data_IF_443539562989
#
_entry.id   IF_443539562989
#
_cell.length_a   1.000
_cell.length_b   1.000
_cell.length_c   1.000
_cell.angle_alpha   90.00
_cell.angle_beta   90.00
_cell.angle_gamma   90.00
#
_symmetry.space_group_name_H-M   'P 1'
#
loop_
_entity.id
_entity.type
_entity.pdbx_description
1 polymer ?
#
# COMPACT_ATOMS: atom_id res chain seq x y z
N UNK A 1 -20.95 -204.41 4.45
CA UNK A 1 -20.23 -203.21 5.57
C UNK A 1 -19.20 -203.53 6.55
N UNK A 2 -17.91 -202.98 6.08
CA UNK A 2 -16.94 -202.81 6.96
C UNK A 2 -17.18 -201.93 8.40
N UNK A 3 -17.60 -202.70 9.92
CA UNK A 3 -17.78 -202.22 10.73
C UNK A 3 -17.00 -202.39 11.85
N UNK A 4 -16.91 -201.77 13.27
CA UNK A 4 -15.76 -201.63 13.56
C UNK A 4 -14.36 -201.42 13.85
N UNK A 5 -14.67 -200.76 12.41
CA UNK A 5 -12.73 -200.01 12.17
C UNK A 5 -12.00 -198.89 12.96
N UNK A 6 -11.30 -199.19 13.86
CA UNK A 6 -10.79 -198.06 14.44
C UNK A 6 -10.08 -197.01 13.88
N UNK A 7 -10.13 -195.85 14.46
CA UNK A 7 -9.46 -195.00 13.79
C UNK A 7 -8.18 -194.97 12.68
N UNK A 8 -8.00 -195.32 11.51
CA UNK A 8 -6.71 -195.24 10.95
C UNK A 8 -5.51 -194.08 11.64
N UNK A 9 -4.78 -194.42 11.02
CA UNK A 9 -3.47 -192.60 11.44
C UNK A 9 -3.49 -191.92 10.25
N UNK A 10 -3.81 -190.69 10.78
CA UNK A 10 -3.92 -189.31 9.85
C UNK A 10 -2.50 -188.88 9.54
N UNK A 11 -1.93 -189.47 8.41
CA UNK A 11 -0.57 -189.02 7.51
C UNK A 11 -0.71 -188.91 6.71
N UNK A 12 0.53 -187.98 5.71
CA UNK A 12 0.79 -188.01 4.62
C UNK A 12 1.15 -189.50 3.51
N UNK A 13 1.53 -190.37 4.80
CA UNK A 13 1.83 -192.13 3.66
C UNK A 13 1.28 -193.10 4.63
N UNK A 14 -0.32 -192.59 5.27
CA UNK A 14 -0.71 -193.20 6.33
C UNK A 14 -2.08 -193.98 4.70
N UNK A 15 -1.78 -195.71 4.92
CA UNK A 15 -2.33 -196.75 3.84
C UNK A 15 -4.02 -197.21 4.74
N UNK A 16 -3.92 -196.47 5.85
CA UNK A 16 -4.83 -197.21 6.94
C UNK A 16 -6.10 -196.51 6.41
N UNK A 17 -7.12 -197.55 6.54
CA UNK A 17 -8.19 -197.07 6.46
C UNK A 17 -8.45 -196.23 7.42
N UNK A 18 -9.66 -195.03 6.58
CA UNK A 18 -10.27 -194.02 7.65
C UNK A 18 -11.56 -194.04 8.25
N UNK A 19 -11.89 -193.90 9.11
CA UNK A 19 -13.29 -194.57 9.51
C UNK A 19 -13.91 -192.49 9.68
N UNK A 20 -15.52 -193.12 9.85
CA UNK A 20 -16.45 -191.66 9.64
C UNK A 20 -16.24 -190.79 10.67
N UNK A 21 -15.79 -191.20 11.50
CA UNK A 21 -15.96 -189.66 12.88
C UNK A 21 -14.24 -188.78 12.13
N UNK A 22 -12.98 -189.76 11.42
CA UNK A 22 -11.99 -188.41 11.25
C UNK A 22 -11.83 -187.82 10.05
N UNK A 23 -12.95 -188.32 9.22
CA UNK A 23 -13.36 -187.45 7.63
C UNK A 23 -14.66 -185.94 8.17
N UNK A 24 -15.27 -186.54 9.16
CA UNK A 24 -16.48 -185.20 9.63
C UNK A 24 -15.22 -184.66 10.56
N UNK A 25 -14.30 -185.04 11.13
CA UNK A 25 -13.47 -183.28 11.99
C UNK A 25 -12.40 -182.75 10.97
N UNK A 26 -12.17 -183.18 9.59
CA UNK A 26 -11.51 -182.51 8.96
C UNK A 26 -12.39 -181.47 7.95
N UNK A 27 -13.78 -182.63 7.73
CA UNK A 27 -14.87 -181.38 7.15
C UNK A 27 -15.98 -180.19 8.21
N UNK A 28 -15.56 -180.30 9.36
CA UNK A 28 -16.05 -179.33 10.73
C UNK A 28 -15.58 -178.25 10.58
N UNK A 29 -13.83 -178.57 10.62
CA UNK A 29 -12.48 -177.51 10.48
C UNK A 29 -12.49 -176.58 9.05
N UNK A 30 -12.67 -177.29 7.89
CA UNK A 30 -13.10 -176.55 6.67
C UNK A 30 -14.32 -175.97 6.81
N UNK A 31 -14.92 -176.50 7.33
CA UNK A 31 -16.55 -175.67 7.20
C UNK A 31 -16.43 -174.37 7.96
N UNK A 32 -15.82 -174.54 9.03
CA UNK A 32 -15.18 -173.01 10.21
C UNK A 32 -14.48 -172.16 9.40
N UNK A 33 -13.68 -172.79 9.03
CA UNK A 33 -12.73 -171.63 8.22
C UNK A 33 -13.66 -170.83 6.92
N UNK A 34 -14.22 -171.88 6.25
CA UNK A 34 -15.28 -171.22 5.04
C UNK A 34 -16.38 -169.78 6.06
N UNK A 35 -16.98 -170.59 7.07
CA UNK A 35 -17.58 -169.67 7.67
C UNK A 35 -16.94 -168.34 8.32
N UNK A 36 -15.98 -168.19 9.10
CA UNK A 36 -15.12 -167.17 9.58
C UNK A 36 -14.78 -166.08 8.13
N UNK A 37 -13.75 -166.98 7.50
CA UNK A 37 -13.59 -166.01 6.33
C UNK A 37 -14.83 -165.39 5.05
N UNK A 38 -15.84 -166.12 5.25
CA UNK A 38 -17.17 -165.52 4.61
C UNK A 38 -18.08 -164.38 5.62
N UNK A 39 -17.21 -164.18 6.58
CA UNK A 39 -18.17 -163.07 7.45
C UNK A 39 -18.19 -161.78 7.08
N UNK A 40 -16.83 -161.33 6.38
CA UNK A 40 -16.99 -159.62 5.88
C UNK A 40 -16.09 -158.95 7.23
N UNK A 41 -16.45 -157.62 7.17
CA UNK A 41 -16.64 -156.37 8.54
C UNK A 41 -17.47 -155.49 7.77
N UNK A 42 -17.77 -154.71 8.49
CA UNK A 42 -18.92 -153.61 8.24
C UNK A 42 -18.09 -152.15 7.88
N UNK A 43 -18.45 -151.31 7.30
CA UNK A 43 -17.71 -149.77 7.28
C UNK A 43 -19.48 -148.92 7.39
N UNK A 44 -18.76 -147.89 8.23
CA UNK A 44 -19.59 -146.82 8.32
C UNK A 44 -19.16 -145.52 8.58
N UNK A 45 -19.95 -144.56 7.97
CA UNK A 45 -19.76 -143.08 8.23
C UNK A 45 -20.15 -142.46 8.93
N UNK A 46 -19.70 -141.58 9.62
CA UNK A 46 -20.44 -140.30 10.65
C UNK A 46 -22.00 -141.27 11.37
N UNK A 47 -21.74 -142.04 11.78
CA UNK A 47 -22.89 -143.30 12.26
C UNK A 47 -24.22 -143.44 11.57
N UNK A 48 -23.89 -143.20 10.19
CA UNK A 48 -24.67 -143.95 9.10
C UNK A 48 -25.17 -145.60 9.22
N UNK A 49 -25.86 -146.12 8.60
CA UNK A 49 -25.84 -147.67 8.53
C UNK A 49 -24.77 -148.21 7.87
N UNK A 50 -24.26 -149.07 8.53
CA UNK A 50 -23.10 -150.00 8.62
C UNK A 50 -23.39 -150.99 7.61
N UNK A 51 -22.38 -150.97 5.96
CA UNK A 51 -22.38 -152.25 5.44
C UNK A 51 -21.64 -153.48 5.16
N UNK A 52 -22.00 -154.19 5.28
CA UNK A 52 -20.71 -155.55 5.07
C UNK A 52 -20.00 -155.68 3.96
N UNK A 53 -18.62 -155.51 3.79
CA UNK A 53 -17.78 -155.50 2.60
C UNK A 53 -17.40 -157.12 3.21
N UNK A 54 -18.12 -158.30 1.96
CA UNK A 54 -17.61 -158.95 2.18
C UNK A 54 -16.04 -159.64 1.45
N UNK A 55 -15.96 -160.56 2.09
CA UNK A 55 -14.15 -161.00 1.42
C UNK A 55 -13.92 -160.47 -0.43
N UNK A 56 -13.18 -159.93 -0.42
CA UNK A 56 -12.81 -159.65 -1.93
C UNK A 56 -13.85 -158.40 -2.56
N UNK A 57 -14.45 -157.27 -2.01
CA UNK A 57 -15.28 -156.12 -2.05
C UNK A 57 -14.20 -155.00 -1.94
N UNK A 58 -14.35 -154.53 -2.56
CA UNK A 58 -13.67 -152.81 -2.76
C UNK A 58 -14.27 -151.65 -2.07
N UNK A 59 -13.80 -150.96 -1.28
CA UNK A 59 -14.60 -149.72 -0.51
C UNK A 59 -13.32 -148.47 -1.47
N UNK A 60 -14.25 -147.73 -1.85
CA UNK A 60 -13.43 -146.42 -2.74
C UNK A 60 -13.54 -144.90 -1.93
N UNK A 61 -12.82 -144.27 -1.88
CA UNK A 61 -12.87 -143.02 -1.23
C UNK A 61 -12.84 -142.14 -2.69
N UNK A 62 -13.69 -140.92 -2.49
CA UNK A 62 -13.81 -140.05 -3.55
C UNK A 62 -13.81 -138.49 -3.18
N UNK A 63 -12.84 -137.72 -4.07
CA UNK A 63 -12.95 -136.52 -3.86
C UNK A 63 -14.34 -135.10 -3.81
N UNK A 64 -14.36 -134.56 -2.79
CA UNK A 64 -15.35 -133.44 -2.81
C UNK A 64 -14.96 -132.10 -3.27
N UNK A 65 -15.65 -131.13 -3.44
CA UNK A 65 -15.56 -129.90 -4.23
C UNK A 65 -14.48 -128.87 -3.29
N UNK A 66 -14.44 -129.16 -2.18
CA UNK A 66 -13.06 -127.90 -1.66
C UNK A 66 -11.94 -129.40 -0.83
N UNK A 67 -12.23 -130.35 -0.86
CA UNK A 67 -11.44 -131.63 0.01
C UNK A 67 -10.72 -132.35 -1.47
N UNK A 68 -9.52 -132.56 -1.90
CA UNK A 68 -9.01 -133.64 -2.36
C UNK A 68 -8.08 -134.82 -1.84
N UNK A 69 -8.98 -135.95 -2.13
CA UNK A 69 -8.20 -137.20 -1.00
C UNK A 69 -7.47 -138.25 -2.48
N UNK A 70 -6.41 -138.45 -2.35
CA UNK A 70 -4.73 -139.02 -2.64
C UNK A 70 -4.39 -140.25 -2.12
N UNK A 71 -3.85 -141.25 -2.86
CA UNK A 71 -3.31 -142.34 -2.23
C UNK A 71 -2.37 -142.52 -2.61
N UNK A 72 -1.30 -143.27 -1.56
CA UNK A 72 -0.08 -143.91 -2.35
C UNK A 72 -0.07 -144.84 -1.38
N UNK A 73 0.37 -145.93 -2.13
CA UNK A 73 0.61 -147.05 -1.72
C UNK A 73 -0.96 -147.50 -0.36
N UNK A 74 -0.30 -147.69 1.11
CA UNK A 74 -1.28 -147.99 1.83
C UNK A 74 -1.67 -146.67 2.71
N UNK A 75 -1.65 -145.48 2.12
CA UNK A 75 -1.57 -144.09 3.06
C UNK A 75 -2.81 -143.10 2.07
N UNK A 76 -3.66 -143.22 2.57
CA UNK A 76 -4.85 -141.65 2.11
C UNK A 76 -4.67 -140.57 2.74
N UNK A 77 -4.30 -139.51 2.27
CA UNK A 77 -4.19 -138.07 2.25
C UNK A 77 -5.15 -137.52 1.63
N UNK A 78 -5.71 -136.42 3.09
CA UNK A 78 -7.56 -135.71 3.04
C UNK A 78 -6.43 -134.53 2.81
N UNK A 79 -6.61 -134.02 2.06
CA UNK A 79 -6.19 -132.19 2.20
C UNK A 79 -7.34 -131.04 1.53
N UNK A 80 -7.41 -129.33 1.69
CA UNK A 80 -7.94 -128.63 1.16
C UNK A 80 -7.17 -128.04 -0.51
N UNK A 81 -8.16 -128.34 -1.89
CA UNK A 81 -8.05 -128.01 -2.62
C UNK A 81 -7.31 -126.59 -2.54
N UNK A 82 -6.62 -126.48 -3.54
CA UNK A 82 -6.02 -125.17 -3.58
C UNK A 82 -6.77 -123.71 -4.00
N UNK A 83 -8.09 -123.68 -4.90
CA UNK A 83 -9.11 -123.04 -5.54
C UNK A 83 -9.91 -123.87 -4.17
N UNK A 84 -10.86 -123.24 -3.16
CA UNK A 84 -11.90 -123.63 -2.44
C UNK A 84 -13.22 -122.17 -2.87
N UNK A 85 -14.32 -122.97 -2.77
CA UNK A 85 -15.31 -121.83 -3.17
C UNK A 85 -15.77 -122.18 -2.04
N UNK A 86 -16.27 -121.49 -1.42
CA UNK A 86 -17.31 -120.74 -0.30
C UNK A 86 -18.36 -119.84 -0.79
N UNK A 87 -19.30 -120.34 -0.38
CA UNK A 87 -20.50 -119.24 -0.48
C UNK A 87 -20.67 -118.37 0.42
N UNK A 88 -19.61 -118.44 1.33
CA UNK A 88 -19.50 -117.34 2.25
C UNK A 88 -18.26 -117.17 3.27
N UNK A 89 -17.69 -116.18 2.79
CA UNK A 89 -16.30 -116.42 4.35
C UNK A 89 -16.95 -114.95 5.08
N UNK A 90 -16.68 -115.46 6.58
CA UNK A 90 -17.23 -114.61 7.65
C UNK A 90 -16.01 -114.32 7.99
N UNK A 91 -15.69 -112.60 8.34
CA UNK A 91 -14.88 -111.42 8.83
C UNK A 91 -15.65 -111.48 10.12
N UNK A 92 -15.49 -111.42 11.10
CA UNK A 92 -16.32 -111.47 12.82
C UNK A 92 -15.72 -110.18 12.82
N UNK A 93 -16.87 -108.67 13.07
CA UNK A 93 -16.62 -107.61 13.47
C UNK A 93 -15.49 -106.34 12.41
N UNK A 94 -15.42 -107.20 11.14
CA UNK A 94 -14.28 -106.61 10.69
C UNK A 94 -14.97 -106.11 9.11
N UNK A 95 -14.50 -105.09 8.19
CA UNK A 95 -15.01 -105.12 7.32
C UNK A 95 -15.58 -105.71 6.22
N UNK A 96 -16.56 -105.11 5.24
CA UNK A 96 -17.89 -106.11 4.67
C UNK A 96 -17.36 -105.61 3.16
N UNK A 97 -16.99 -106.59 2.45
CA UNK A 97 -16.75 -106.11 0.63
C UNK A 97 -17.94 -107.01 0.47
N UNK A 98 -18.79 -106.58 -0.67
CA UNK A 98 -19.95 -107.44 -0.99
C UNK A 98 -20.35 -106.80 -1.84
N UNK A 99 -21.57 -106.96 -3.38
CA UNK A 99 -21.60 -107.15 -4.24
C UNK A 99 -22.23 -105.57 -4.11
N UNK A 100 -22.85 -104.70 -2.94
CA UNK A 100 -23.33 -103.64 -2.62
C UNK A 100 -21.93 -102.41 -2.17
N UNK A 101 -20.86 -102.76 -2.40
CA UNK A 101 -19.63 -101.65 -1.70
C UNK A 101 -19.10 -102.51 -1.00
N UNK A 102 -18.08 -101.15 0.12
CA UNK A 102 -17.27 -101.48 1.08
C UNK A 102 -17.85 -100.65 2.57
N UNK A 103 -18.37 -101.62 3.08
CA UNK A 103 -18.63 -100.64 4.41
C UNK A 103 -17.68 -100.87 5.61
N UNK A 104 -16.56 -100.55 5.84
CA UNK A 104 -15.89 -100.39 6.86
C UNK A 104 -16.26 -100.31 8.89
N UNK A 105 -17.44 -100.64 8.52
CA UNK A 105 -17.75 -100.99 10.31
C UNK A 105 -17.60 -99.59 11.20
N UNK A 106 -17.64 -98.23 10.68
CA UNK A 106 -17.58 -97.52 11.49
C UNK A 106 -15.52 -97.33 11.75
N UNK A 107 -14.86 -97.64 10.78
CA UNK A 107 -13.19 -97.69 10.97
C UNK A 107 -12.75 -96.85 9.93
N UNK A 108 -11.47 -96.35 10.74
CA UNK A 108 -11.04 -95.30 9.50
C UNK A 108 -9.94 -96.31 8.60
N UNK A 109 -10.18 -95.71 6.83
CA UNK A 109 -9.32 -95.97 6.08
C UNK A 109 -7.90 -95.20 6.54
N UNK A 110 -7.14 -95.77 6.65
CA UNK A 110 -5.36 -95.54 6.93
C UNK A 110 -5.04 -95.28 4.98
N UNK A 111 -4.10 -94.80 4.44
CA UNK A 111 -3.01 -94.53 3.38
C UNK A 111 -3.95 -94.56 2.21
N UNK A 112 -4.95 -93.04 2.23
CA UNK A 112 -5.53 -92.87 1.58
C UNK A 112 -4.45 -91.53 0.72
N UNK A 113 -4.36 -92.04 -0.38
CA UNK A 113 -3.66 -90.91 -1.40
C UNK A 113 -4.59 -89.88 -1.77
N UNK A 114 -4.37 -88.77 -2.04
CA UNK A 114 -5.03 -87.71 -2.88
C UNK A 114 -5.75 -88.33 -3.86
N UNK A 115 -7.02 -88.12 -4.23
CA UNK A 115 -8.13 -88.10 -5.31
C UNK A 115 -7.57 -87.35 -5.96
N UNK A 116 -7.74 -87.95 -7.32
CA UNK A 116 -7.38 -86.58 -8.32
C UNK A 116 -8.61 -86.68 -9.22
N UNK A 117 -9.20 -88.17 -9.24
CA UNK A 117 -10.33 -87.89 -10.46
C UNK A 117 -11.85 -87.51 -9.64
N UNK A 118 -13.03 -87.44 -10.60
CA UNK A 118 -14.08 -86.95 -9.76
C UNK A 118 -14.67 -88.20 -9.03
N UNK A 119 -14.28 -89.36 -8.92
CA UNK A 119 -14.78 -90.65 -8.08
C UNK A 119 -13.55 -91.05 -6.94
N UNK A 120 -12.68 -90.17 -6.72
CA UNK A 120 -12.07 -90.93 -6.51
C UNK A 120 -11.98 -90.11 -4.58
N UNK A 121 -11.63 -90.92 -3.34
CA UNK A 121 -12.47 -91.10 -2.41
C UNK A 121 -10.94 -89.58 -1.49
N UNK A 122 -11.81 -88.19 -1.10
CA UNK A 122 -11.04 -87.50 -0.69
C UNK A 122 -10.80 -87.26 0.84
N UNK A 123 -8.78 -87.65 0.74
CA UNK A 123 -8.63 -87.47 2.05
C UNK A 123 -8.58 -86.03 3.08
N UNK A 124 -7.81 -86.05 4.43
CA UNK A 124 -8.36 -84.85 5.12
C UNK A 124 -7.57 -83.40 4.44
N UNK A 125 -6.33 -84.22 4.15
CA UNK A 125 -5.64 -82.81 3.50
C UNK A 125 -5.57 -81.89 2.16
N UNK A 126 -6.49 -82.49 0.92
CA UNK A 126 -7.52 -82.23 0.67
C UNK A 126 -8.27 -80.81 1.21
N UNK A 127 -9.30 -81.39 1.98
CA UNK A 127 -10.34 -80.88 2.56
C UNK A 127 -9.74 -79.79 3.68
N UNK A 128 -8.58 -79.35 3.96
CA UNK A 128 -7.60 -78.78 4.71
C UNK A 128 -6.98 -77.49 3.61
N UNK A 129 -6.43 -78.29 3.15
CA UNK A 129 -5.86 -76.83 2.01
C UNK A 129 -7.51 -76.69 1.05
N UNK A 130 -8.27 -76.85 0.59
CA UNK A 130 -9.69 -76.37 0.31
C UNK A 130 -10.34 -75.21 1.14
N UNK A 131 -10.04 -75.57 2.27
CA UNK A 131 -10.34 -74.75 3.36
C UNK A 131 -9.34 -73.09 3.60
N UNK A 132 -8.23 -73.55 3.23
CA UNK A 132 -6.98 -72.28 3.80
C UNK A 132 -7.94 -71.26 2.20
N UNK A 133 -7.27 -71.97 1.21
CA UNK A 133 -7.60 -70.83 0.20
C UNK A 133 -9.26 -70.48 0.06
N UNK A 134 -9.77 -70.75 1.00
CA UNK A 134 -11.36 -69.58 0.78
C UNK A 134 -11.17 -68.44 1.59
N UNK A 135 -9.93 -68.66 1.97
CA UNK A 135 -9.68 -67.09 3.33
C UNK A 135 -9.40 -65.81 2.24
N UNK A 136 -10.19 -64.49 2.75
CA UNK A 136 -9.73 -63.36 2.12
C UNK A 136 -9.23 -62.34 3.42
N UNK A 137 -8.11 -61.99 2.57
CA UNK A 137 -6.91 -61.01 3.47
C UNK A 137 -7.41 -59.56 2.72
N UNK A 138 -7.41 -58.16 3.76
CA UNK A 138 -7.31 -56.63 3.82
C UNK A 138 -6.38 -56.34 4.50
N UNK A 139 -6.02 -55.40 3.86
CA UNK A 139 -4.19 -54.58 3.90
C UNK A 139 -4.55 -53.34 4.20
N UNK A 140 -4.40 -52.83 5.38
CA UNK A 140 -4.53 -50.94 5.59
C UNK A 140 -3.83 -50.57 4.26
N UNK A 141 -3.73 -49.09 3.91
CA UNK A 141 -3.14 -48.65 3.06
C UNK A 141 -2.41 -47.59 3.87
N UNK A 142 -1.57 -46.46 3.32
CA UNK A 142 -1.38 -45.54 3.68
C UNK A 142 -1.77 -44.01 4.57
N UNK A 143 -3.22 -44.08 4.32
CA UNK A 143 -4.43 -43.37 4.73
C UNK A 143 -5.44 -43.80 5.60
N UNK A 144 -4.90 -45.16 6.62
CA UNK A 144 -5.49 -46.10 7.07
C UNK A 144 -4.60 -45.99 8.89
N UNK A 145 -5.72 -45.46 9.37
CA UNK A 145 -5.53 -44.91 11.04
C UNK A 145 -5.53 -46.51 11.33
N UNK A 146 -6.36 -47.86 11.40
CA UNK A 146 -6.36 -48.79 11.37
C UNK A 146 -7.25 -49.71 10.64
N UNK A 147 -7.26 -51.32 10.77
CA UNK A 147 -8.41 -51.91 10.27
C UNK A 147 -8.56 -53.29 11.24
N UNK A 148 -9.47 -52.55 11.60
CA UNK A 148 -9.75 -53.16 13.16
C UNK A 148 -10.75 -54.30 12.29
N UNK A 149 -10.38 -55.89 12.89
CA UNK A 149 -11.22 -57.52 12.75
C UNK A 149 -12.02 -57.33 14.17
N UNK A 150 -13.41 -57.79 13.35
CA UNK A 150 -14.50 -57.84 14.40
C UNK A 150 -15.16 -60.10 13.85
N UNK A 151 -15.65 -60.18 14.70
CA UNK A 151 -16.16 -61.89 14.11
C UNK A 151 -17.76 -61.49 14.15
N UNK A 152 -18.47 -61.86 13.33
CA UNK A 152 -19.43 -61.59 12.99
C UNK A 152 -20.47 -63.06 13.59
N UNK A 153 -21.90 -62.14 13.28
CA UNK A 153 -22.70 -63.47 14.11
C UNK A 153 -22.92 -65.09 13.82
N UNK A 154 -22.50 -64.86 12.32
CA UNK A 154 -22.35 -66.25 12.17
C UNK A 154 -21.29 -67.27 11.76
N UNK A 155 -20.28 -66.14 12.79
CA UNK A 155 -18.37 -66.64 12.45
C UNK A 155 -17.82 -66.40 11.51
N UNK A 156 -17.79 -65.25 10.78
CA UNK A 156 -17.41 -64.91 9.94
C UNK A 156 -16.67 -63.51 10.00
N UNK A 157 -15.61 -62.86 9.37
CA UNK A 157 -14.50 -62.04 9.46
C UNK A 157 -15.08 -60.62 9.26
N UNK A 158 -15.58 -59.73 9.99
CA UNK A 158 -15.75 -58.30 9.53
C UNK A 158 -15.08 -57.53 9.46
N UNK A 159 -14.21 -56.67 8.78
CA UNK A 159 -13.07 -55.34 8.59
C UNK A 159 -13.57 -54.36 8.80
N UNK A 160 -13.54 -53.59 9.56
CA UNK A 160 -13.52 -52.16 9.51
C UNK A 160 -12.40 -51.62 9.35
N UNK A 161 -12.53 -50.33 8.12
CA UNK A 161 -11.22 -49.51 7.91
C UNK A 161 -11.39 -48.26 8.39
N UNK A 162 -10.89 -47.67 9.06
CA UNK A 162 -10.78 -46.11 9.49
C UNK A 162 -9.98 -45.49 9.38
N UNK A 163 -10.08 -44.56 8.26
CA UNK A 163 -9.09 -43.65 7.66
C UNK A 163 -8.51 -42.10 8.62
N UNK A 164 -7.30 -42.01 8.36
CA UNK A 164 -6.93 -40.59 8.77
C UNK A 164 -7.86 -39.44 8.51
N UNK A 165 -8.13 -38.97 9.45
CA UNK A 165 -8.99 -37.57 9.11
C UNK A 165 -8.36 -36.50 9.47
N UNK A 166 -8.28 -35.51 8.25
CA UNK A 166 -7.72 -34.45 8.21
C UNK A 166 -8.47 -32.99 8.32
N UNK A 167 -7.70 -31.90 8.65
CA UNK A 167 -8.83 -30.81 9.32
C UNK A 167 -8.30 -29.82 8.87
N UNK A 168 -9.15 -28.81 8.00
CA UNK A 168 -8.75 -27.71 7.80
C UNK A 168 -9.29 -26.51 8.29
N UNK A 169 -8.48 -25.26 9.43
CA UNK A 169 -9.29 -24.38 10.23
C UNK A 169 -8.50 -22.88 10.15
N UNK A 170 -9.68 -22.09 9.90
CA UNK A 170 -8.89 -20.61 9.72
C UNK A 170 -7.93 -20.27 10.98
N UNK A 171 -6.72 -20.21 11.11
CA UNK A 171 -6.12 -19.41 12.07
C UNK A 171 -6.29 -18.34 12.78
N UNK A 172 -7.37 -17.22 11.85
CA UNK A 172 -7.76 -16.27 12.52
C UNK A 172 -8.88 -15.52 11.77
N UNK A 173 -9.60 -14.34 12.29
CA UNK A 173 -10.63 -13.64 11.44
C UNK A 173 -10.41 -13.25 10.04
N UNK A 174 -9.26 -13.37 9.68
CA UNK A 174 -8.57 -12.74 8.38
C UNK A 174 -8.35 -13.99 7.40
N UNK A 175 -9.18 -14.80 7.75
CA UNK A 175 -9.36 -15.67 6.45
C UNK A 175 -10.61 -16.77 7.01
N UNK A 176 -11.50 -16.51 5.74
CA UNK A 176 -12.77 -18.19 5.58
C UNK A 176 -11.88 -18.71 5.10
N UNK A 177 -12.38 -19.96 5.54
CA UNK A 177 -12.85 -21.57 5.21
C UNK A 177 -13.64 -22.27 4.83
N UNK A 178 -13.97 -22.30 3.49
CA UNK A 178 -15.35 -22.95 3.39
C UNK A 178 -15.49 -24.31 2.78
N UNK A 179 -16.27 -25.26 3.34
CA UNK A 179 -16.11 -26.75 2.97
C UNK A 179 -17.23 -26.82 1.60
N UNK A 180 -16.72 -27.64 0.67
CA UNK A 180 -17.32 -28.04 -0.26
C UNK A 180 -18.29 -29.60 0.42
N UNK A 181 -19.52 -29.26 -0.80
CA UNK A 181 -19.77 -31.04 -0.57
C UNK A 181 -18.82 -31.67 -1.22
N UNK A 182 -18.64 -33.46 -0.36
CA UNK A 182 -17.90 -33.97 -0.89
C UNK A 182 -18.09 -34.69 -2.44
N UNK A 183 -16.71 -34.64 -3.47
CA UNK A 183 -17.09 -34.80 -4.50
C UNK A 183 -17.27 -36.56 -4.53
N UNK A 184 -17.32 -37.05 -5.68
CA UNK A 184 -18.18 -38.39 -6.51
C UNK A 184 -17.28 -39.70 -5.64
N UNK A 185 -15.72 -39.01 -5.24
CA UNK A 185 -14.85 -40.15 -4.29
C UNK A 185 -14.53 -39.75 -3.20
N UNK A 186 -15.67 -39.15 -2.79
CA UNK A 186 -15.80 -38.92 -1.00
C UNK A 186 -14.66 -38.00 -0.61
N UNK A 187 -13.89 -37.14 -1.23
CA UNK A 187 -13.36 -35.60 -1.02
C UNK A 187 -13.81 -34.80 -0.74
N UNK A 188 -13.63 -34.00 0.16
CA UNK A 188 -14.31 -32.35 0.62
C UNK A 188 -12.84 -31.93 0.46
N UNK A 189 -13.22 -30.80 -0.24
CA UNK A 189 -12.24 -29.55 -0.60
C UNK A 189 -13.02 -28.06 0.37
N UNK A 190 -11.68 -27.61 0.58
CA UNK A 190 -12.01 -26.50 1.06
C UNK A 190 -11.30 -25.15 0.48
N UNK A 191 -12.10 -24.32 0.04
CA UNK A 191 -11.56 -23.22 0.01
C UNK A 191 -11.29 -21.99 0.67
N UNK A 192 -10.02 -21.57 0.57
CA UNK A 192 -9.32 -21.16 1.68
C UNK A 192 -9.02 -19.67 0.80
N UNK A 193 -9.67 -18.48 1.36
CA UNK A 193 -9.78 -17.21 0.71
C UNK A 193 -9.34 -15.85 2.06
N UNK A 194 -9.32 -14.24 1.74
CA UNK A 194 -8.93 -13.95 2.62
C UNK A 194 -10.38 -13.47 3.01
N UNK A 195 -10.79 -12.79 4.13
CA UNK A 195 -12.34 -12.78 4.59
C UNK A 195 -12.75 -11.36 4.25
N UNK A 196 -13.91 -10.74 4.25
CA UNK A 196 -14.09 -9.34 3.68
C UNK A 196 -13.90 -8.32 3.94
N UNK A 197 -13.83 -8.23 5.40
CA UNK A 197 -12.83 -7.74 6.28
C UNK A 197 -11.72 -7.42 5.62
N UNK A 198 -10.53 -8.36 5.65
CA UNK A 198 -9.47 -8.39 5.02
C UNK A 198 -9.08 -7.73 3.86
N UNK A 199 -10.06 -7.89 3.10
CA UNK A 199 -10.12 -7.35 1.35
C UNK A 199 -10.48 -6.21 1.71
N UNK A 200 -11.58 -5.43 2.45
CA UNK A 200 -11.97 -4.28 2.51
C UNK A 200 -10.87 -3.28 3.25
N UNK A 201 -10.10 -3.89 4.19
CA UNK A 201 -9.28 -3.00 4.88
C UNK A 201 -8.29 -2.98 3.54
N UNK A 202 -7.54 -3.68 3.06
CA UNK A 202 -6.59 -3.55 1.92
C UNK A 202 -7.58 -2.49 1.13
N UNK A 203 -8.52 -2.77 0.55
CA UNK A 203 -8.60 -1.38 -0.11
C UNK A 203 -8.94 -0.13 0.47
N UNK A 204 -9.00 0.02 1.85
CA UNK A 204 -9.23 0.99 2.74
C UNK A 204 -7.94 1.64 2.98
N UNK A 205 -6.51 0.35 2.55
CA UNK A 205 -5.52 1.16 3.09
C UNK A 205 -4.69 1.47 1.59
N UNK A 206 -5.27 1.11 0.39
CA UNK A 206 -5.21 1.53 -1.06
C UNK A 206 -5.80 3.13 -1.09
N UNK A 207 -6.78 3.29 -0.50
CA UNK A 207 -7.51 4.78 -0.78
C UNK A 207 -7.05 5.64 0.80
N UNK A 208 -6.08 5.27 1.30
CA UNK A 208 -5.81 6.09 2.19
C UNK A 208 -4.64 6.98 2.35
N UNK A 209 -4.20 7.47 1.19
CA UNK A 209 -3.45 8.62 0.90
C UNK A 209 -4.60 9.53 -0.11
N UNK A 210 -5.30 10.17 1.25
CA UNK A 210 -6.55 10.72 1.17
C UNK A 210 -6.08 11.93 -0.13
N UNK A 211 -6.85 12.02 -1.36
CA UNK A 211 -6.86 13.23 -2.30
C UNK A 211 -7.09 14.58 -1.92
N UNK A 212 -6.37 15.03 -1.26
CA UNK A 212 -6.01 17.04 -0.86
C UNK A 212 -6.03 17.85 -2.59
N UNK A 213 -7.49 18.45 -2.09
CA UNK A 213 -7.75 19.35 -3.68
C UNK A 213 -6.70 20.81 -2.79
N UNK A 214 -6.14 21.41 -3.34
CA UNK A 214 -5.57 22.97 -3.01
C UNK A 214 -6.10 23.57 -4.20
N UNK A 215 -7.05 24.80 -3.59
CA UNK A 215 -7.84 25.60 -4.33
C UNK A 215 -7.22 27.21 -3.87
N UNK A 216 -6.97 28.05 -4.91
CA UNK A 216 -6.92 29.32 -5.46
C UNK A 216 -8.43 30.03 -5.86
N UNK A 217 -8.96 31.12 -4.65
CA UNK A 217 -10.02 31.42 -5.12
C UNK A 217 -11.14 30.52 -5.87
N UNK A 218 -11.63 29.36 -4.96
CA UNK A 218 -12.38 28.22 -6.01
C UNK A 218 -11.97 27.68 -6.99
N UNK A 219 -10.82 27.63 -7.65
CA UNK A 219 -10.30 27.31 -8.60
C UNK A 219 -8.74 25.98 -8.24
N UNK A 220 -9.44 24.93 -8.16
CA UNK A 220 -7.95 23.50 -7.53
C UNK A 220 -7.03 23.94 -8.94
N UNK A 221 -6.03 23.98 -8.03
CA UNK A 221 -4.87 24.68 -8.20
C UNK A 221 -3.59 22.83 -8.46
N UNK A 222 -4.59 22.16 -7.61
CA UNK A 222 -3.93 21.07 -7.53
C UNK A 222 -4.10 19.92 -6.78
N UNK A 223 -3.75 18.08 -6.96
CA UNK A 223 -4.86 17.06 -6.23
C UNK A 223 -3.43 16.95 -5.81
N UNK A 224 -3.20 16.31 -4.47
CA UNK A 224 -2.39 15.84 -3.93
C UNK A 224 -2.60 14.59 -3.96
N UNK A 225 -2.07 13.99 -3.76
CA UNK A 225 -2.78 12.05 -3.98
C UNK A 225 -1.51 11.29 -3.98
N UNK A 226 -1.52 9.52 -4.14
CA UNK A 226 -0.70 9.08 -4.05
C UNK A 226 0.65 8.66 -4.95
N UNK A 227 0.82 9.25 -5.80
CA UNK A 227 1.55 9.65 -7.26
C UNK A 227 2.26 10.77 -7.21
N UNK A 228 1.38 11.52 -6.46
CA UNK A 228 1.92 13.29 -6.55
C UNK A 228 1.62 13.92 -4.61
N UNK A 229 2.61 13.38 -3.75
CA UNK A 229 2.33 14.13 -2.58
C UNK A 229 3.52 14.95 -2.07
N UNK A 230 3.63 15.93 -3.26
CA UNK A 230 4.42 16.89 -3.07
C UNK A 230 3.83 18.53 -3.35
N UNK A 231 3.40 19.18 -2.21
CA UNK A 231 2.82 20.02 -1.93
C UNK A 231 4.68 21.44 -2.25
N UNK A 232 3.82 22.36 -3.24
CA UNK A 232 4.71 23.46 -3.45
C UNK A 232 4.21 24.74 -3.48
N UNK A 233 5.00 25.33 -2.59
CA UNK A 233 4.63 26.89 -2.43
C UNK A 233 5.48 27.60 -2.94
N UNK A 234 5.09 28.27 -3.51
CA UNK A 234 6.63 29.36 -4.18
C UNK A 234 6.01 31.25 -3.50
N UNK A 235 7.75 31.15 -3.13
CA UNK A 235 7.36 32.78 -2.60
C UNK A 235 6.86 33.76 -3.82
N UNK A 236 6.41 35.01 -3.64
CA UNK A 236 6.01 35.95 -4.33
C UNK A 236 6.59 36.99 -4.07
N UNK A 237 6.46 38.55 -4.78
CA UNK A 237 7.19 39.68 -4.58
C UNK A 237 7.23 40.74 -3.00
N UNK A 238 5.85 40.14 -2.33
CA UNK A 238 5.50 40.40 -1.17
C UNK A 238 5.30 39.49 0.05
N UNK A 239 5.70 38.59 -0.32
CA UNK A 239 5.03 37.36 0.73
C UNK A 239 6.50 36.17 0.53
N UNK A 240 7.31 35.89 1.47
CA UNK A 240 8.41 35.06 1.69
C UNK A 240 7.88 33.91 2.37
N UNK A 241 8.54 32.78 1.88
CA UNK A 241 8.04 31.27 2.42
C UNK A 241 9.63 31.04 2.59
N UNK A 242 9.65 30.47 3.86
CA UNK A 242 10.97 29.53 3.91
C UNK A 242 10.28 28.20 4.97
N UNK A 243 11.37 27.36 5.25
CA UNK A 243 11.43 26.19 6.66
C UNK A 243 11.73 26.55 8.19
N UNK A 244 11.05 26.41 8.81
CA UNK A 244 11.85 26.76 10.56
C UNK A 244 10.77 25.56 11.01
N UNK A 245 11.46 24.22 11.44
CA UNK A 245 12.24 23.65 11.53
C UNK A 245 10.47 22.24 11.14
N UNK A 246 10.72 22.11 9.72
CA UNK A 246 9.58 21.32 9.45
C UNK A 246 8.32 22.15 8.73
N UNK A 247 7.97 23.29 9.68
CA UNK A 247 6.78 24.53 9.31
C UNK A 247 7.35 25.30 7.91
N UNK A 248 6.05 25.60 7.40
CA UNK A 248 6.21 26.43 6.58
C UNK A 248 6.33 28.42 6.86
N UNK A 249 6.91 28.25 7.01
CA UNK A 249 6.99 29.86 7.39
C UNK A 249 6.43 31.16 6.46
N UNK A 250 5.58 31.73 6.52
CA UNK A 250 5.37 32.85 5.89
C UNK A 250 5.09 34.01 6.65
N UNK A 251 5.86 34.84 5.64
CA UNK A 251 6.31 36.48 6.38
C UNK A 251 6.09 37.21 5.06
N UNK A 252 5.87 38.35 5.43
CA UNK A 252 5.91 39.56 4.44
C UNK A 252 7.43 40.02 4.04
N UNK A 253 7.35 40.28 2.93
CA UNK A 253 8.91 40.85 2.72
C UNK A 253 9.18 41.99 3.43
N UNK A 254 10.33 42.23 3.72
CA UNK A 254 10.62 43.76 4.09
C UNK A 254 10.36 45.03 3.02
N UNK A 255 10.56 44.35 1.50
CA UNK A 255 10.53 45.41 0.90
C UNK A 255 9.28 44.97 0.02
N UNK A 256 8.02 46.13 -0.14
CA UNK A 256 7.01 45.53 -0.61
C UNK A 256 7.33 45.86 -2.43
N UNK A 257 6.81 45.83 -3.37
CA UNK A 257 6.33 46.08 -4.93
C UNK A 257 5.06 46.14 -4.69
N UNK A 258 4.31 47.22 -5.11
CA UNK A 258 2.79 47.34 -5.50
C UNK A 258 2.98 48.58 -6.38
N UNK A 259 1.90 48.96 -6.81
CA UNK A 259 1.50 49.92 -7.79
C UNK A 259 1.25 50.91 -7.18
N UNK A 260 0.85 50.71 -6.12
CA UNK A 260 -0.52 51.69 -4.92
C UNK A 260 0.14 51.33 -3.69
N UNK A 261 -0.66 51.79 -1.89
CA UNK A 261 0.21 51.84 -1.32
C UNK A 261 -1.75 52.43 -0.81
N UNK A 262 -2.65 51.79 -0.53
CA UNK A 262 -3.91 52.51 0.24
C UNK A 262 -3.70 51.92 2.07
N UNK A 263 -3.94 52.82 3.09
CA UNK A 263 -3.61 52.38 4.21
C UNK A 263 -4.88 53.05 4.51
N UNK A 264 -6.25 52.29 4.93
CA UNK A 264 -7.17 52.42 5.39
C UNK A 264 -7.36 53.62 6.10
N UNK A 265 -7.73 54.49 6.06
CA UNK A 265 -8.23 55.81 6.71
C UNK A 265 -6.99 56.88 7.05
N UNK A 266 -5.69 56.17 5.89
CA UNK A 266 -4.69 56.80 5.91
C UNK A 266 -3.81 57.24 4.88
N UNK A 267 -2.94 58.12 4.85
CA UNK A 267 -1.88 58.35 3.23
C UNK A 267 -2.13 57.38 2.45
N UNK A 268 -2.62 57.77 1.17
CA UNK A 268 -1.91 56.48 -0.19
C UNK A 268 -0.37 57.14 -0.72
N UNK A 269 0.30 56.23 -1.17
CA UNK A 269 1.29 56.06 -2.21
C UNK A 269 0.88 55.95 -3.72
N UNK A 270 0.95 56.40 -4.64
CA UNK A 270 0.55 55.94 -6.30
C UNK A 270 1.45 56.43 -6.83
N UNK A 271 1.33 56.62 -8.43
CA UNK A 271 1.73 56.98 -9.12
C UNK A 271 1.76 58.50 -9.12
N UNK A 272 0.75 59.41 -8.93
CA UNK A 272 0.65 60.78 -8.26
C UNK A 272 1.71 60.63 -6.93
N UNK A 273 2.49 60.20 -6.56
CA UNK A 273 2.82 60.49 -5.07
C UNK A 273 2.57 60.49 -3.90
N UNK A 274 2.68 61.24 -2.70
CA UNK A 274 1.46 61.39 -1.34
C UNK A 274 0.97 61.91 -0.85
N UNK A 275 -0.51 61.18 -1.21
CA UNK A 275 -1.69 62.17 -0.69
C UNK A 275 -2.00 61.79 1.07
N UNK A 276 -1.69 63.00 1.72
CA UNK A 276 -1.52 62.65 3.47
C UNK A 276 -3.54 62.84 3.76
N UNK A 277 -4.47 62.91 2.72
CA UNK A 277 -5.94 62.78 3.18
C UNK A 277 -6.19 63.63 3.65
N UNK A 278 -5.84 65.20 3.58
CA UNK A 278 -5.97 66.12 4.88
C UNK A 278 -5.17 65.99 6.33
N UNK A 279 -4.55 65.02 6.30
CA UNK A 279 -4.29 64.51 7.68
C UNK A 279 -2.69 65.28 8.05
N UNK A 280 -2.10 65.57 9.19
CA UNK A 280 -1.28 66.33 9.14
C UNK A 280 0.44 65.44 9.27
N UNK A 281 1.51 65.81 9.06
CA UNK A 281 2.74 65.04 8.63
C UNK A 281 3.36 65.54 9.91
N UNK A 282 3.40 64.81 11.17
CA UNK A 282 4.13 64.86 12.09
C UNK A 282 5.65 64.16 12.11
N UNK A 283 7.00 65.25 13.19
CA UNK A 283 7.97 64.60 13.11
C UNK A 283 8.75 65.41 11.83
N UNK A 284 8.54 66.19 10.93
CA UNK A 284 9.59 66.81 9.60
C UNK A 284 10.26 67.16 10.40
N UNK A 285 11.66 66.62 10.70
CA UNK A 285 12.96 67.68 10.83
C UNK A 285 13.28 68.95 9.73
N UNK A 286 14.14 69.57 10.07
CA UNK A 286 14.32 70.98 9.28
C UNK A 286 14.82 70.48 7.65
N UNK A 287 14.36 71.48 6.60
CA UNK A 287 14.89 71.03 5.38
C UNK A 287 16.58 71.30 4.82
N UNK A 288 17.41 70.28 4.78
CA UNK A 288 18.54 69.97 4.70
C UNK A 288 18.93 70.32 2.95
N UNK A 289 18.04 69.80 2.15
CA UNK A 289 18.52 69.99 0.71
C UNK A 289 17.37 70.34 -0.27
N UNK A 290 17.31 70.63 -1.52
CA UNK A 290 16.61 71.89 -2.26
C UNK A 290 15.23 70.37 -2.60
N UNK A 291 14.34 70.60 -2.29
CA UNK A 291 13.18 69.51 -2.05
C UNK A 291 12.53 69.05 -1.64
N UNK A 292 12.62 69.41 -0.05
CA UNK A 292 12.90 68.74 1.11
C UNK A 292 11.36 69.29 1.75
N UNK A 293 10.20 68.95 2.46
CA UNK A 293 9.27 69.29 2.73
C UNK A 293 9.54 70.17 3.82
N UNK A 294 8.92 71.42 3.99
CA UNK A 294 8.95 72.43 5.31
C UNK A 294 8.20 72.41 6.22
N UNK A 295 9.12 72.34 7.21
CA UNK A 295 7.31 72.40 8.83
C UNK A 295 7.48 73.39 9.15
N UNK A 296 6.40 73.76 10.00
CA UNK A 296 6.16 75.07 10.26
C UNK A 296 6.89 75.65 11.38
N UNK A 297 7.82 75.21 12.08
CA UNK A 297 8.78 76.09 13.16
C UNK A 297 9.76 76.36 12.14
N UNK A 298 10.41 75.87 11.42
CA UNK A 298 11.72 75.99 10.20
C UNK A 298 10.89 77.61 9.47
N UNK A 299 9.62 77.25 8.90
CA UNK A 299 8.97 78.20 8.20
C UNK A 299 8.63 79.44 9.19
N UNK A 300 8.49 79.58 10.13
CA UNK A 300 8.06 80.87 11.22
C UNK A 300 9.70 81.15 11.78
N UNK A 301 10.47 80.76 11.55
CA UNK A 301 11.86 80.94 11.99
C UNK A 301 12.57 82.07 11.04
N UNK A 302 12.32 81.51 9.99
CA UNK A 302 13.05 82.01 8.77
C UNK A 302 12.13 82.93 7.69
N UNK A 303 10.77 83.19 8.12
CA UNK A 303 10.29 84.21 7.13
C UNK A 303 10.57 85.62 7.46
N UNK A 304 10.35 86.53 6.72
CA UNK A 304 10.97 87.84 6.41
C UNK A 304 9.96 88.58 7.64
N UNK A 305 10.42 89.74 8.45
CA UNK A 305 10.13 90.04 9.45
C UNK A 305 10.46 92.13 9.21
N UNK A 306 9.03 92.79 9.59
CA UNK A 306 9.28 93.93 9.50
C UNK A 306 8.94 94.77 7.93
N UNK A 307 8.74 93.65 6.82
CA UNK A 307 8.44 94.44 5.37
C UNK A 307 6.68 94.08 5.72
N UNK A 308 6.08 95.06 5.00
CA UNK A 308 4.40 95.02 4.73
C UNK A 308 4.27 95.77 3.79
N UNK A 309 3.81 95.66 2.86
CA UNK A 309 3.04 96.09 1.36
C UNK A 309 1.17 95.86 1.54
N UNK A 310 0.46 96.84 2.26
CA UNK A 310 -0.79 97.29 1.94
C UNK A 310 -1.24 97.24 0.64
N UNK A 311 -1.65 96.12 -0.59
CA UNK A 311 -2.35 96.67 -1.42
C UNK A 311 -4.08 96.54 -1.09
N UNK A 312 -4.51 96.32 -0.40
CA UNK A 312 -6.37 96.47 0.28
C UNK A 312 -6.53 94.82 -0.17
N UNK A 313 -6.01 94.16 -0.57
CA UNK A 313 -6.49 92.64 -0.64
C UNK A 313 -6.44 92.42 -2.32
N UNK A 314 -6.08 93.26 -3.39
CA UNK A 314 -6.77 93.57 -4.84
C UNK A 314 -4.80 93.54 -5.06
N UNK A 315 -4.21 91.93 -5.78
CA UNK A 315 -2.98 91.82 -6.46
C UNK A 315 -2.75 92.93 -7.50
N UNK A 316 -1.66 93.47 -7.10
CA UNK A 316 -1.39 94.43 -8.27
C UNK A 316 0.18 94.23 -8.67
N UNK A 317 0.50 95.31 -9.49
CA UNK A 317 1.39 94.75 -10.23
C UNK A 317 3.44 94.57 -9.47
N UNK A 318 3.92 93.59 -9.48
CA UNK A 318 4.84 93.48 -8.71
C UNK A 318 4.71 92.60 -7.62
N UNK A 319 3.64 91.97 -7.70
CA UNK A 319 3.36 91.14 -6.82
C UNK A 319 4.54 89.49 -7.03
N UNK A 320 4.76 89.41 -8.15
CA UNK A 320 5.78 88.39 -8.40
C UNK A 320 7.48 88.57 -8.14
N UNK A 321 7.82 89.66 -7.57
CA UNK A 321 8.43 90.76 -7.48
C UNK A 321 9.46 90.78 -8.96
N UNK A 322 8.70 91.17 -10.17
CA UNK A 322 9.07 90.90 -11.13
C UNK A 322 9.26 92.72 -11.92
N UNK A 323 8.84 93.89 -10.81
CA UNK A 323 9.07 94.88 -11.26
C UNK A 323 10.40 94.95 -11.42
N UNK A 324 11.98 95.31 -10.48
CA UNK A 324 13.31 95.46 -10.88
C UNK A 324 13.40 94.94 -12.57
N UNK A 325 13.57 95.63 -13.04
CA UNK A 325 13.22 94.80 -14.64
C UNK A 325 15.13 95.30 -15.37
N UNK A 326 16.01 96.60 -14.41
CA UNK A 326 16.84 97.13 -15.19
C UNK A 326 17.86 96.24 -14.39
N UNK A 327 19.64 96.31 -15.15
CA UNK A 327 20.37 95.37 -14.10
C UNK A 327 20.54 96.12 -12.65
N UNK A 328 20.57 95.16 -11.91
CA UNK A 328 20.76 95.03 -10.86
C UNK A 328 19.52 96.65 -10.01
N UNK A 329 18.93 96.53 -10.42
CA UNK A 329 17.55 97.28 -10.19
C UNK A 329 16.85 97.09 -8.60
N UNK A 330 16.05 97.84 -8.11
CA UNK A 330 15.14 97.55 -6.64
C UNK A 330 14.00 98.57 -7.04
N UNK A 331 13.07 97.33 -6.98
CA UNK A 331 11.68 97.62 -6.69
C UNK A 331 10.81 97.37 -6.13
N UNK A 332 10.16 98.30 -5.09
CA UNK A 332 9.99 97.87 -3.86
C UNK A 332 8.35 98.70 -3.54
N UNK A 333 6.99 97.77 -3.59
CA UNK A 333 5.73 98.55 -3.54
C UNK A 333 5.19 98.27 -4.68
N UNK A 334 3.94 98.03 -4.71
CA UNK A 334 2.83 97.56 -5.55
C UNK A 334 2.49 98.21 -6.91
N UNK A 335 3.17 98.04 -7.98
CA UNK A 335 3.23 98.49 -8.66
C UNK A 335 4.67 99.38 -9.55
N UNK A 336 5.21 99.39 -8.55
CA UNK A 336 7.03 100.12 -8.88
C UNK A 336 7.54 99.21 -9.60
N UNK A 337 8.39 100.16 -10.67
CA UNK A 337 8.93 99.64 -11.44
C UNK A 337 10.19 100.46 -11.76
N UNK A 338 11.87 99.39 -11.75
CA UNK A 338 13.10 100.42 -12.04
C UNK A 338 13.47 99.81 -13.31
N UNK A 339 13.07 100.35 -14.35
CA UNK A 339 13.97 99.84 -15.73
C UNK A 339 15.05 100.32 -15.85
N UNK A 340 15.58 101.65 -15.30
CA UNK A 340 17.24 101.64 -15.36
C UNK A 340 17.75 100.97 -14.79
N UNK A 341 19.38 100.45 -15.30
CA UNK A 341 20.42 100.15 -15.19
C UNK A 341 20.59 100.39 -13.57
N UNK A 342 21.16 99.96 -12.01
CA UNK A 342 21.33 100.29 -11.02
C UNK A 342 19.89 100.96 -10.67
N UNK A 343 18.63 101.54 -10.98
CA UNK A 343 17.65 102.19 -10.53
C UNK A 343 16.75 101.62 -9.74
N UNK A 344 15.97 102.67 -8.70
CA UNK A 344 15.53 102.26 -7.66
C UNK A 344 14.09 103.05 -7.43
N UNK A 345 13.24 102.08 -7.70
CA UNK A 345 11.48 102.66 -7.39
C UNK A 345 11.06 101.88 -6.06
N UNK A 346 10.85 103.37 -5.56
CA UNK A 346 10.09 102.75 -3.92
C UNK A 346 8.81 103.31 -3.67
N UNK A 347 7.63 102.96 -3.20
CA UNK A 347 6.79 103.13 -3.66
C UNK A 347 5.15 102.56 -4.01
N UNK A 348 4.03 102.87 -4.10
CA UNK A 348 2.96 102.48 -4.79
C UNK A 348 3.41 103.37 -6.22
N UNK A 349 3.35 102.88 -7.28
CA UNK A 349 3.38 102.77 -8.83
C UNK A 349 4.69 104.07 -9.12
N UNK A 350 6.11 103.92 -7.76
CA UNK A 350 6.63 104.35 -8.28
C UNK A 350 7.94 103.67 -9.64
N UNK A 351 8.31 104.90 -10.81
CA UNK A 351 9.13 104.41 -11.94
C UNK A 351 10.00 104.74 -12.58
N UNK A 352 11.41 104.48 -12.48
CA UNK A 352 12.52 104.83 -12.45
C UNK A 352 13.13 104.16 -13.59
N UNK A 353 13.51 105.02 -14.74
CA UNK A 353 13.33 104.84 -16.31
C UNK A 353 14.70 104.75 -16.08
N UNK A 354 15.68 105.45 -15.85
CA UNK A 354 17.06 106.18 -16.16
C UNK A 354 18.07 105.54 -15.60
N UNK A 355 19.25 105.14 -16.23
CA UNK A 355 20.74 104.52 -15.77
C UNK A 355 20.60 105.17 -14.08
N UNK A 356 21.25 104.81 -12.83
CA UNK A 356 20.98 105.51 -11.76
C UNK A 356 19.87 105.77 -11.14
N UNK A 357 18.74 106.22 -11.20
CA UNK A 357 17.71 106.85 -11.34
C UNK A 357 16.91 106.39 -10.00
N UNK A 358 16.38 107.46 -8.98
CA UNK A 358 15.98 107.38 -7.95
C UNK A 358 14.45 107.64 -8.18
N UNK A 359 12.85 106.71 -8.14
CA UNK A 359 12.02 107.29 -7.56
C UNK A 359 11.28 106.70 -6.46
N UNK A 360 11.28 107.76 -5.66
CA UNK A 360 10.71 107.56 -3.95
C UNK A 360 9.32 108.14 -3.66
N UNK A 361 8.89 107.42 -2.83
CA UNK A 361 7.25 107.97 -2.92
C UNK A 361 6.58 107.50 -3.84
N UNK A 362 4.85 107.42 -3.53
CA UNK A 362 4.15 106.71 -4.42
C UNK A 362 3.88 107.61 -5.65
N UNK A 363 3.65 106.97 -6.85
CA UNK A 363 3.57 107.41 -7.91
C UNK A 363 4.41 108.64 -8.59
N UNK A 364 5.55 108.70 -7.80
CA UNK A 364 7.15 109.12 -8.30
C UNK A 364 7.37 108.78 -9.53
N UNK A 365 7.69 109.44 -10.56
CA UNK A 365 8.47 109.16 -11.83
C UNK A 365 9.92 109.32 -12.24
N UNK A 366 10.77 108.59 -12.29
CA UNK A 366 12.28 109.34 -12.93
C UNK A 366 12.61 108.76 -14.07
N UNK A 367 12.50 109.46 -15.13
CA UNK A 367 12.09 109.53 -16.50
C UNK A 367 13.39 110.35 -17.26
N UNK A 368 13.79 111.59 -16.26
CA UNK A 368 14.17 112.55 -17.03
C UNK A 368 15.73 112.25 -17.40
N UNK A 369 15.63 112.42 -18.86
CA UNK A 369 17.24 112.25 -19.17
C UNK A 369 18.29 112.92 -18.91
N UNK A 370 19.70 112.09 -18.77
CA UNK A 370 20.59 113.11 -18.12
C UNK A 370 21.14 114.32 -19.01
N UNK A 371 20.93 115.34 -18.06
CA UNK A 371 21.41 116.59 -18.45
C UNK A 371 23.00 116.70 -19.64
N UNK A 372 23.01 117.59 -20.22
CA UNK A 372 24.55 117.91 -20.80
C UNK A 372 25.31 117.85 -19.84
N UNK A 373 26.94 117.98 -20.21
CA UNK A 373 27.79 118.07 -19.23
C UNK A 373 28.30 119.61 -18.72
N UNK A 374 28.06 120.17 -19.76
CA UNK A 374 27.67 121.98 -19.15
C UNK A 374 26.50 122.23 -20.38
N UNK A 375 26.22 123.79 -19.70
CA UNK A 375 25.83 124.58 -20.30
C UNK A 375 24.97 125.86 -19.47
N UNK A 376 23.69 126.67 -19.91
CA UNK A 376 23.59 127.64 -19.09
C UNK A 376 21.84 127.99 -19.12
N UNK A 377 21.59 128.02 -17.76
CA UNK A 377 20.18 128.50 -17.60
C UNK A 377 19.84 129.86 -17.76
N UNK A 378 19.10 130.26 -18.73
CA UNK A 378 18.80 131.66 -18.96
C UNK A 378 17.89 132.16 -17.34
N UNK A 379 18.40 133.66 -16.34
CA UNK A 379 17.72 133.49 -15.52
C UNK A 379 17.82 135.35 -15.67
N UNK A 380 16.39 135.86 -16.48
CA UNK A 380 16.61 137.19 -17.33
C UNK A 380 17.21 137.34 -17.66
N UNK A 381 18.06 138.85 -17.68
CA UNK A 381 19.01 139.42 -18.37
C UNK A 381 20.60 138.50 -18.30
N UNK A 382 20.47 137.63 -17.24
CA UNK A 382 21.84 137.15 -17.00
C UNK A 382 21.79 135.54 -17.06
N UNK A 383 22.75 134.65 -17.00
CA UNK A 383 23.30 133.12 -17.68
C UNK A 383 23.18 132.11 -16.01
N UNK A 384 23.00 131.90 -15.97
CA UNK A 384 23.70 130.16 -14.60
C UNK A 384 24.22 129.73 -15.51
N UNK A 385 25.83 129.21 -15.50
CA UNK A 385 26.11 128.26 -15.71
C UNK A 385 26.28 127.11 -15.13
N UNK A 386 26.07 125.80 -15.38
CA UNK A 386 26.24 124.69 -14.86
C UNK A 386 27.26 123.93 -15.73
N UNK A 387 28.05 123.36 -14.70
CA UNK A 387 29.14 122.00 -15.46
C UNK A 387 29.20 121.23 -14.74
N UNK A 388 28.94 120.03 -14.85
CA UNK A 388 28.90 118.72 -14.07
C UNK A 388 30.07 117.32 -14.92
N UNK A 389 31.19 117.96 -15.13
CA UNK A 389 32.68 117.51 -16.15
C UNK A 389 33.04 117.21 -15.15
N UNK A 390 33.00 117.86 -14.05
CA UNK A 390 34.22 116.98 -12.48
C UNK A 390 33.56 116.34 -11.85
N UNK A 391 32.06 115.18 -12.41
CA UNK A 391 32.20 113.62 -11.60
C UNK A 391 31.19 113.36 -13.17
N UNK A 392 31.29 112.02 -13.17
CA UNK A 392 29.78 111.04 -13.81
C UNK A 392 27.97 111.44 -13.26
N UNK A 393 27.45 112.13 -14.00
CA UNK A 393 25.70 112.34 -13.41
C UNK A 393 24.78 110.94 -13.95
N UNK A 394 24.40 110.59 -12.97
CA UNK A 394 23.29 109.79 -13.01
C UNK A 394 22.28 110.24 -13.04
N UNK A 395 21.05 109.12 -13.28
CA UNK A 395 19.54 109.39 -12.87
C UNK A 395 18.89 110.51 -12.21
N UNK A 396 17.71 110.88 -12.11
CA UNK A 396 17.52 112.23 -11.20
C UNK A 396 16.84 111.29 -9.91
N UNK A 397 17.18 111.95 -9.05
CA UNK A 397 15.95 111.78 -7.85
C UNK A 397 14.70 112.29 -8.12
N UNK A 398 13.64 111.63 -8.06
CA UNK A 398 12.44 111.81 -8.23
C UNK A 398 12.08 112.12 -7.31
N UNK A 399 10.83 112.97 -6.31
CA UNK A 399 9.98 112.56 -5.66
C UNK A 399 8.78 112.48 -5.80
N UNK A 400 8.34 112.89 -7.09
CA UNK A 400 7.13 113.76 -7.45
C UNK A 400 6.61 112.91 -9.28
N UNK A 401 6.07 113.38 -9.76
CA UNK A 401 5.91 113.12 -11.55
C UNK A 401 5.82 114.50 -12.02
N UNK A 402 5.13 114.36 -13.10
CA UNK A 402 4.72 115.64 -14.13
C UNK A 402 3.87 116.50 -13.36
N UNK A 403 2.78 115.65 -12.82
CA UNK A 403 1.76 116.67 -11.95
C UNK A 403 1.85 116.85 -10.94
N UNK A 404 2.75 116.54 -9.77
CA UNK A 404 2.70 116.42 -8.36
C UNK A 404 4.21 116.25 -7.61
N UNK A 405 4.26 117.66 -6.93
CA UNK A 405 5.61 117.47 -6.36
C UNK A 405 5.35 117.75 -4.58
N UNK A 406 6.37 116.95 -4.16
CA UNK A 406 6.40 116.67 -2.56
C UNK A 406 7.81 118.00 -2.27
N UNK A 407 7.34 118.50 -0.97
CA UNK A 407 8.44 119.04 -0.33
C UNK A 407 9.45 118.28 -0.11
N UNK A 408 10.93 118.11 -0.18
CA UNK A 408 12.29 117.50 0.93
C UNK A 408 12.25 118.49 1.97
N UNK A 409 11.93 118.36 3.23
CA UNK A 409 11.64 118.89 4.22
C UNK A 409 12.93 118.28 5.57
N UNK A 410 13.35 119.52 6.39
CA UNK A 410 14.10 119.06 7.28
C UNK A 410 15.48 119.03 6.42
N UNK A 411 16.20 119.20 5.96
CA UNK A 411 17.53 119.85 4.85
C UNK A 411 18.02 120.83 5.67
N UNK A 412 19.12 120.12 5.75
CA UNK A 412 20.54 120.97 6.48
C UNK A 412 20.72 121.87 5.48
N UNK A 413 21.44 123.26 5.68
CA UNK A 413 22.01 124.50 4.72
C UNK A 413 23.00 123.76 3.88
N UNK A 414 23.28 124.02 2.91
CA UNK A 414 24.26 123.39 2.37
C UNK A 414 25.55 124.16 2.58
N UNK A 415 27.24 123.56 2.40
CA UNK A 415 27.97 123.99 2.37
C UNK A 415 29.36 123.69 1.57
N UNK A 416 28.81 122.79 0.93
CA UNK A 416 29.52 122.21 -0.70
C UNK A 416 28.72 122.98 -1.72
N UNK A 417 29.45 123.00 -2.90
CA UNK A 417 28.75 123.36 -4.57
C UNK A 417 27.84 122.07 -4.95
N UNK A 418 27.59 121.29 -4.69
CA UNK A 418 26.59 120.28 -4.82
C UNK A 418 25.68 119.84 -4.19
N UNK A 419 25.58 121.24 -2.60
CA UNK A 419 24.27 120.78 -1.61
C UNK A 419 23.65 121.50 -2.13
N UNK A 420 22.25 120.76 -1.57
CA UNK A 420 20.69 121.26 -1.65
C UNK A 420 20.66 122.82 -1.14
N UNK A 421 20.12 123.71 -1.43
CA UNK A 421 20.29 125.19 -0.88
C UNK A 421 18.61 125.15 -0.02
N UNK A 422 19.00 125.65 1.39
CA UNK A 422 17.94 125.89 1.99
C UNK A 422 17.03 127.23 1.47
N UNK A 423 15.74 126.91 1.87
CA UNK A 423 14.82 128.35 1.93
C UNK A 423 15.81 129.01 2.69
N UNK A 424 16.62 129.08 3.90
CA UNK A 424 17.35 130.08 5.07
C UNK A 424 18.43 130.22 4.02
N UNK A 425 19.21 129.49 3.34
CA UNK A 425 20.40 130.28 2.71
C UNK A 425 19.73 131.45 1.52
N UNK A 426 18.77 131.03 0.70
CA UNK A 426 18.22 131.45 -0.51
C UNK A 426 17.33 133.00 0.26
N UNK A 427 16.97 132.88 1.29
CA UNK A 427 16.72 134.40 1.97
C UNK A 427 17.54 134.92 2.34
N UNK A 428 18.46 134.75 2.99
CA UNK A 428 20.16 135.23 3.36
C UNK A 428 20.60 135.74 2.28
N UNK A 429 20.37 135.18 1.13
CA UNK A 429 20.94 135.77 -0.40
C UNK A 429 20.49 137.14 -0.76
N UNK A 430 19.16 136.55 -0.99
CA UNK A 430 17.96 137.76 -1.13
C UNK A 430 18.51 138.73 -1.11
N UNK A 431 18.51 138.79 0.74
CA UNK A 431 18.59 139.90 1.79
C UNK A 431 19.70 140.72 1.45
N UNK A 432 20.99 139.68 1.04
CA UNK A 432 22.24 140.86 0.96
C UNK A 432 21.99 141.68 -0.38
N UNK A 433 21.09 141.07 -1.19
CA UNK A 433 21.01 141.92 -2.55
C UNK A 433 19.88 143.31 -2.55
N UNK A 434 19.37 143.31 -1.79
CA UNK A 434 18.39 144.28 -0.78
C UNK A 434 18.70 145.11 -0.13
N UNK A 435 19.82 144.68 0.32
CA UNK A 435 21.15 146.10 0.95
C UNK A 435 21.47 146.73 0.20
N UNK A 436 22.20 146.03 -1.31
CA UNK A 436 23.05 146.75 -1.94
C UNK A 436 21.98 147.79 -3.32
N UNK A 437 20.87 147.25 -3.28
CA UNK A 437 20.21 148.26 -4.23
C UNK A 437 20.06 149.70 -3.56
N UNK A 438 20.06 149.65 -1.71
CA UNK A 438 19.85 150.97 -1.33
C UNK A 438 20.93 151.75 -1.42
N UNK A 439 22.03 151.34 -1.70
CA UNK A 439 23.27 151.75 -1.50
C UNK A 439 23.43 153.18 -2.50
N UNK A 440 22.62 152.77 -3.86
CA UNK A 440 22.84 153.74 -5.35
C UNK A 440 22.12 154.83 -5.38
N UNK A 441 21.17 154.98 -4.35
CA UNK A 441 19.95 155.39 -4.77
C UNK A 441 20.52 156.99 -4.04
N UNK A 442 21.64 157.89 -3.86
CA UNK A 442 21.34 159.17 -3.43
C UNK A 442 20.88 160.12 -4.48
N UNK A 443 19.57 160.43 -4.54
CA UNK A 443 18.87 161.35 -5.66
C UNK A 443 19.34 162.86 -5.19
N UNK A 444 19.68 163.13 -5.80
CA UNK A 444 20.18 164.52 -5.59
C UNK A 444 19.78 165.60 -6.24
N UNK A 445 18.34 165.77 -5.33
CA UNK A 445 16.95 166.56 -5.45
C UNK A 445 17.77 168.00 -4.65
N UNK A 446 18.28 169.09 -5.48
CA UNK A 446 18.40 170.42 -5.70
C UNK A 446 16.86 171.16 -5.63
N UNK A 447 16.30 171.52 -4.18
CA UNK A 447 15.39 172.54 -4.33
C UNK A 447 15.98 173.78 -3.60
#
# INVERSE_FOLDING_TARGET
TLTNVAAGRVSETSTDAINGSQLFASNLAIEQVSTIANKGWNLQANGDTATNVAPGDTVQFLDGKNVDITRSDTDITVATADDVAFDSVMFIDGPTINGGGIDMNNTTISNLADGVNAQDAVNLSQLQNSAAASKTEVAGGTNVASVDQATGVDGQAIYTVNADGASVTAGSSAVDVTAAAPDANNVTDYAVDLSQASKDSLTLADSALQTVVTQVDGIDVKILDQNDNVANFTSGNNIELSDQGGAIQIATSPNLTADSLTINNGPTLDEGGIDMAGNTITNLGDPVNDGDALNLQYFNENRVRYFSVNDNGVVGGNFNNDGATGLNAMASGVGATADGEGAVAMGFGANAQVRGSLAIGSGSISDRALAPESGFIPAGSATIEFNTTDKELLGAISVGDGDSYRQIINVADGTQAQDAVTVRQLQGAIGSVVETGTKYFHANSTA
#
